data_IF_010930854938
#
_entry.id   IF_010930854938
#
_cell.length_a   1.000
_cell.length_b   1.000
_cell.length_c   1.000
_cell.angle_alpha   90.00
_cell.angle_beta   90.00
_cell.angle_gamma   90.00
#
_symmetry.space_group_name_H-M   'P 1'
#
loop_
_entity.id
_entity.type
_entity.pdbx_description
1 polymer ?
#
# COMPACT_ATOMS: atom_id res chain seq x y z
N UNK A 1 3.93 2.16 12.82
CA UNK A 1 4.31 3.05 11.85
C UNK A 1 3.86 4.62 12.22
N UNK A 2 4.77 5.49 12.66
CA UNK A 2 3.69 7.00 13.00
C UNK A 2 3.65 7.45 11.78
N UNK A 3 2.42 8.43 11.92
CA UNK A 3 2.16 9.59 10.53
C UNK A 3 1.66 8.86 10.10
N UNK A 4 0.49 7.66 10.40
CA UNK A 4 -0.99 7.36 9.11
C UNK A 4 -1.33 8.15 8.99
N UNK A 5 -2.06 8.81 7.33
CA UNK A 5 -3.23 9.61 7.16
C UNK A 5 -4.26 8.86 6.61
N UNK A 6 -4.22 7.87 5.60
CA UNK A 6 -5.04 7.22 5.13
C UNK A 6 -5.02 5.35 4.80
N UNK A 7 -5.48 4.71 4.72
CA UNK A 7 -5.53 3.45 4.28
C UNK A 7 -6.24 3.14 3.01
N UNK A 8 -4.60 2.33 2.68
CA UNK A 8 -5.69 2.12 1.03
C UNK A 8 -5.65 0.46 0.64
N UNK A 9 -6.39 0.19 -0.14
CA UNK A 9 -6.67 -1.42 -0.69
C UNK A 9 -6.39 -1.22 -2.06
N UNK A 10 -5.66 -2.10 -1.99
CA UNK A 10 -5.59 -2.21 -3.70
C UNK A 10 -6.12 -3.32 -4.55
N UNK A 11 -6.53 -3.28 -5.71
CA UNK A 11 -7.11 -3.99 -6.67
C UNK A 11 -6.28 -3.96 -8.21
N UNK A 12 -5.38 -5.24 -8.11
CA UNK A 12 -4.93 -4.96 -9.21
C UNK A 12 -5.73 -5.98 -10.30
N UNK A 13 -5.78 -5.66 -11.42
CA UNK A 13 -5.87 -6.30 -12.75
C UNK A 13 -4.76 -6.86 -13.75
N UNK A 14 -4.06 -7.88 -13.22
CA UNK A 14 -3.07 -8.45 -14.40
C UNK A 14 -3.22 -9.70 -15.10
N UNK A 15 -3.10 -8.86 -16.42
CA UNK A 15 -3.06 -9.95 -17.57
C UNK A 15 -1.15 -9.80 -18.13
N UNK A 16 -1.40 -11.61 -18.39
CA UNK A 16 0.41 -11.76 -18.43
C UNK A 16 0.98 -12.45 -19.11
N UNK A 17 2.32 -13.08 -19.84
CA UNK A 17 2.73 -13.88 -20.22
C UNK A 17 3.61 -14.64 -19.46
N UNK A 18 3.72 -15.91 -19.47
CA UNK A 18 4.74 -17.02 -18.77
C UNK A 18 5.58 -17.75 -20.13
N UNK A 19 6.59 -17.46 -20.35
CA UNK A 19 7.36 -17.87 -21.29
C UNK A 19 9.03 -18.89 -20.81
N UNK A 20 9.13 -20.09 -21.04
CA UNK A 20 10.01 -20.95 -20.34
C UNK A 20 11.23 -20.71 -21.30
N UNK A 21 12.01 -20.72 -20.31
CA UNK A 21 13.56 -20.75 -20.21
C UNK A 21 14.09 -21.93 -20.75
N UNK A 22 15.11 -21.85 -21.89
CA UNK A 22 15.90 -23.30 -21.86
C UNK A 22 15.00 -24.67 -22.46
N UNK A 23 14.10 -24.44 -23.52
CA UNK A 23 12.62 -25.42 -23.69
C UNK A 23 13.59 -26.72 -24.22
N UNK A 24 14.66 -26.99 -24.97
CA UNK A 24 15.26 -27.83 -25.24
C UNK A 24 16.81 -28.67 -24.68
N UNK A 25 16.86 -28.12 -23.40
CA UNK A 25 18.17 -28.31 -23.06
C UNK A 25 18.10 -28.84 -21.21
N UNK A 26 16.95 -28.58 -20.92
CA UNK A 26 16.80 -28.81 -19.02
C UNK A 26 15.63 -30.32 -18.90
N UNK A 27 16.50 -30.94 -18.40
CA UNK A 27 16.03 -32.64 -17.76
C UNK A 27 14.50 -32.38 -17.19
N UNK A 28 13.76 -33.63 -17.43
CA UNK A 28 12.46 -34.10 -17.68
C UNK A 28 11.51 -33.45 -16.85
N UNK A 29 12.53 -32.60 -15.59
CA UNK A 29 11.77 -32.46 -13.74
C UNK A 29 12.55 -31.38 -13.47
N UNK A 30 12.87 -30.29 -14.35
CA UNK A 30 13.26 -28.48 -13.52
C UNK A 30 13.14 -28.04 -14.79
N UNK A 31 11.59 -27.29 -15.01
CA UNK A 31 11.80 -25.87 -15.95
C UNK A 31 11.44 -24.93 -15.80
N UNK A 32 12.91 -23.89 -15.67
CA UNK A 32 12.91 -22.39 -15.80
C UNK A 32 11.71 -21.35 -16.67
N UNK A 33 11.34 -20.40 -16.27
CA UNK A 33 10.35 -19.70 -16.82
C UNK A 33 10.61 -18.10 -16.11
N UNK A 34 10.51 -17.00 -17.29
CA UNK A 34 10.35 -15.60 -17.09
C UNK A 34 9.00 -15.54 -17.04
N UNK A 35 7.93 -14.05 -16.19
CA UNK A 35 6.24 -14.35 -16.46
C UNK A 35 6.76 -12.55 -16.48
N UNK A 36 6.04 -11.73 -17.45
CA UNK A 36 5.32 -10.86 -16.98
C UNK A 36 4.05 -10.40 -17.44
N UNK A 37 2.95 -9.65 -16.14
CA UNK A 37 2.02 -9.25 -16.01
C UNK A 37 2.42 -7.70 -15.92
N UNK A 38 0.71 -7.17 -16.73
CA UNK A 38 0.31 -5.59 -16.34
C UNK A 38 -1.06 -5.68 -16.72
N UNK A 39 -1.76 -4.67 -16.31
CA UNK A 39 -2.81 -3.86 -16.32
C UNK A 39 -3.38 -2.22 -15.56
N UNK A 40 -4.90 -2.49 -15.19
CA UNK A 40 -5.14 -1.46 -14.53
C UNK A 40 -5.05 -1.53 -12.87
N UNK A 41 -5.07 -0.81 -12.49
CA UNK A 41 -5.67 -1.05 -10.89
C UNK A 41 -6.43 0.18 -10.11
N UNK A 42 -7.38 -0.24 -9.34
CA UNK A 42 -8.22 0.45 -8.72
C UNK A 42 -7.49 0.68 -6.94
N UNK A 43 -7.12 1.50 -6.31
CA UNK A 43 -7.05 1.88 -4.80
C UNK A 43 -8.01 2.43 -4.78
N UNK A 44 -9.02 1.75 -3.57
CA UNK A 44 -9.70 2.30 -2.44
C UNK A 44 -9.14 3.22 -1.11
N UNK A 45 -9.05 4.27 -0.90
CA UNK A 45 -8.23 5.24 0.52
C UNK A 45 -9.64 5.68 1.28
N UNK A 46 -9.11 5.20 3.05
CA UNK A 46 -10.29 5.91 3.63
C UNK A 46 -9.37 6.67 4.78
N UNK A 47 -10.09 7.55 5.50
CA UNK A 47 -9.15 8.06 6.37
C UNK A 47 -8.93 6.98 7.25
N UNK A 48 -7.43 7.62 8.17
CA UNK A 48 -6.91 6.39 9.23
C UNK A 48 -7.53 7.38 10.79
N UNK A 49 -7.56 8.78 10.77
CA UNK A 49 -8.16 9.09 11.41
C UNK A 49 -9.29 10.03 11.03
N UNK A 50 -9.97 10.32 11.79
CA UNK A 50 -11.59 11.37 11.65
C UNK A 50 -10.77 12.34 12.03
N UNK A 51 -10.63 13.51 11.21
CA UNK A 51 -9.61 14.71 11.44
C UNK A 51 -10.52 15.57 11.44
N UNK A 52 -10.09 16.13 12.72
CA UNK A 52 -11.44 17.38 12.73
C UNK A 52 -11.32 18.65 11.68
N UNK A 53 -12.23 18.87 10.98
CA UNK A 53 -12.14 20.08 10.16
C UNK A 53 -11.91 21.14 11.31
N UNK A 54 -10.70 22.17 10.98
CA UNK A 54 -10.64 23.22 11.53
C UNK A 54 -11.82 24.12 11.37
N UNK A 55 -12.82 24.78 12.61
CA UNK A 55 -13.83 25.61 12.12
C UNK A 55 -13.61 27.02 11.31
N UNK A 56 -12.50 27.24 11.19
CA UNK A 56 -12.16 28.54 11.18
C UNK A 56 -11.40 28.41 9.80
N UNK A 57 -11.00 27.44 9.23
CA UNK A 57 -10.25 26.80 7.90
C UNK A 57 -10.90 26.28 6.49
N UNK A 58 -12.10 25.61 7.46
CA UNK A 58 -12.95 24.78 6.56
C UNK A 58 -12.09 23.48 6.71
N UNK A 59 -11.02 23.03 6.61
CA UNK A 59 -10.29 21.96 6.33
C UNK A 59 -9.70 21.35 7.56
N UNK A 60 -9.83 19.89 6.74
CA UNK A 60 -8.77 18.78 7.87
C UNK A 60 -6.98 19.91 8.11
N UNK A 61 -6.67 19.42 9.30
CA UNK A 61 -4.95 19.78 9.98
C UNK A 61 -4.67 19.19 8.99
N UNK A 62 -5.08 17.63 8.79
CA UNK A 62 -3.88 17.33 7.26
C UNK A 62 -2.86 15.87 8.29
N UNK A 63 -2.90 16.15 9.92
CA UNK A 63 -2.26 15.39 11.04
C UNK A 63 -2.71 14.93 12.07
N UNK A 64 -2.36 14.11 12.54
CA UNK A 64 -3.23 13.69 14.18
C UNK A 64 -2.79 14.50 15.06
N UNK A 65 -3.70 14.79 15.89
CA UNK A 65 -3.64 15.64 16.47
C UNK A 65 -3.44 15.03 18.14
N UNK A 66 -2.56 15.78 19.11
CA UNK A 66 -1.98 15.23 20.27
C UNK A 66 -2.27 16.26 21.46
N UNK A 67 -2.94 16.03 22.58
CA UNK A 67 -2.77 16.63 24.16
C UNK A 67 -2.08 16.88 24.53
N UNK A 68 -0.85 17.49 25.69
CA UNK A 68 -0.53 16.93 26.52
C UNK A 68 -1.51 16.38 28.17
N UNK A 69 -1.19 15.27 28.64
CA UNK A 69 -1.70 14.60 29.54
C UNK A 69 -1.79 15.13 30.72
N UNK A 70 -2.48 15.61 31.74
CA UNK A 70 -1.76 16.00 33.89
C UNK A 70 -0.54 14.89 34.19
N UNK A 71 0.10 14.31 33.32
CA UNK A 71 1.48 13.29 33.33
C UNK A 71 2.71 13.37 32.58
N UNK A 72 2.23 14.87 31.77
CA UNK A 72 3.40 15.31 31.12
C UNK A 72 3.42 14.53 30.07
N UNK A 73 2.64 13.46 29.38
CA UNK A 73 2.82 12.51 28.13
C UNK A 73 1.96 12.86 26.72
N UNK A 74 2.07 12.65 25.26
CA UNK A 74 1.08 12.90 24.78
C UNK A 74 0.07 12.05 24.09
N UNK A 75 -1.16 12.47 24.48
CA UNK A 75 -2.21 11.36 23.96
C UNK A 75 -3.48 11.73 22.62
N UNK A 76 -3.33 11.47 21.63
CA UNK A 76 -3.91 11.02 20.90
C UNK A 76 -4.97 11.87 20.95
N UNK A 77 -6.19 12.87 20.66
CA UNK A 77 -7.16 13.28 20.45
C UNK A 77 -7.86 12.45 19.66
N UNK A 78 -7.52 12.43 18.50
CA UNK A 78 -8.67 11.76 17.31
C UNK A 78 -9.08 10.24 17.51
N UNK A 79 -9.89 10.46 17.12
CA UNK A 79 -10.75 8.87 17.01
C UNK A 79 -10.21 8.14 16.05
N UNK A 80 -9.44 6.76 15.84
CA UNK A 80 -8.67 5.86 14.73
C UNK A 80 -9.90 5.55 14.24
N UNK A 81 -10.49 5.33 12.97
CA UNK A 81 -11.32 4.93 12.00
C UNK A 81 -10.66 3.48 12.01
N UNK A 82 -11.66 2.53 11.84
CA UNK A 82 -11.72 0.95 11.64
C UNK A 82 -12.28 1.43 10.27
N UNK A 83 -12.26 0.48 9.68
CA UNK A 83 -12.87 0.20 8.44
C UNK A 83 -14.35 0.26 8.05
N UNK A 84 -15.31 0.27 8.82
CA UNK A 84 -16.57 0.09 8.41
C UNK A 84 -17.06 1.82 9.29
N UNK A 85 -16.15 2.36 9.79
CA UNK A 85 -16.28 3.84 10.43
C UNK A 85 -15.97 4.75 9.12
N UNK A 86 -14.66 4.53 8.68
CA UNK A 86 -13.77 5.15 7.72
C UNK A 86 -14.12 4.93 6.29
N UNK A 87 -15.02 3.81 6.17
CA UNK A 87 -15.11 3.55 4.55
C UNK A 87 -16.20 4.79 3.82
N UNK A 88 -16.91 4.91 4.68
CA UNK A 88 -18.27 6.31 3.93
C UNK A 88 -17.40 7.38 3.32
N UNK A 89 -15.99 7.55 3.73
CA UNK A 89 -15.05 8.82 3.65
C UNK A 89 -13.84 8.17 2.59
N UNK A 90 -14.22 7.23 1.88
CA UNK A 90 -13.56 6.27 0.68
C UNK A 90 -13.25 6.73 -0.48
N UNK A 91 -12.60 7.28 -0.86
CA UNK A 91 -11.79 7.68 -2.36
C UNK A 91 -11.25 6.56 -3.33
N UNK A 92 -11.75 6.68 -4.46
CA UNK A 92 -11.15 5.53 -5.42
C UNK A 92 -10.26 6.51 -6.88
N UNK A 93 -8.92 5.68 -6.75
CA UNK A 93 -7.88 6.23 -7.25
C UNK A 93 -7.82 5.26 -8.78
N UNK A 94 -7.85 5.24 -10.00
CA UNK A 94 -7.40 4.61 -10.75
C UNK A 94 -5.81 4.67 -10.86
N UNK A 95 -4.76 3.50 -11.65
CA UNK A 95 -3.58 3.58 -11.97
C UNK A 95 -3.70 2.37 -12.87
N UNK A 96 -2.26 1.88 -12.68
CA UNK A 96 -1.82 0.71 -13.09
C UNK A 96 -1.20 -0.50 -12.18
N UNK A 97 -0.85 -1.40 -12.24
CA UNK A 97 -0.24 -2.42 -12.12
C UNK A 97 0.43 -3.25 -12.67
N UNK A 98 1.84 -4.01 -12.10
CA UNK A 98 2.82 -4.70 -13.00
C UNK A 98 3.17 -5.80 -12.02
N UNK A 99 3.87 -7.07 -12.54
CA UNK A 99 4.53 -7.95 -11.93
C UNK A 99 5.62 -8.41 -13.08
N UNK A 100 6.68 -8.54 -12.58
CA UNK A 100 7.92 -9.30 -13.25
C UNK A 100 8.19 -10.27 -12.43
N UNK A 101 8.22 -11.79 -12.42
CA UNK A 101 8.97 -12.75 -12.17
C UNK A 101 10.17 -13.82 -12.56
N UNK A 102 11.15 -14.23 -12.11
CA UNK A 102 11.54 -15.64 -12.40
C UNK A 102 10.65 -16.45 -11.74
N UNK A 103 11.18 -17.93 -11.81
CA UNK A 103 10.82 -18.71 -11.77
C UNK A 103 11.18 -20.44 -12.02
N UNK A 104 10.98 -21.19 -11.52
CA UNK A 104 11.32 -22.62 -11.73
C UNK A 104 10.19 -23.91 -11.30
N UNK A 105 9.50 -24.93 -12.30
CA UNK A 105 9.05 -25.45 -12.19
C UNK A 105 9.61 -26.84 -11.65
N UNK A 106 9.16 -27.54 -10.64
CA UNK A 106 9.71 -28.83 -10.51
C UNK A 106 9.25 -29.81 -10.50
N UNK A 107 9.15 -31.23 -11.53
CA UNK A 107 8.30 -32.20 -11.27
C UNK A 107 7.97 -32.77 -12.63
N UNK A 108 7.63 -33.59 -13.27
CA UNK A 108 7.52 -34.65 -14.33
C UNK A 108 6.18 -34.20 -14.85
N UNK A 109 5.03 -34.48 -13.91
CA UNK A 109 3.84 -34.47 -14.25
C UNK A 109 3.30 -33.50 -13.22
N UNK A 110 1.71 -33.12 -14.02
CA UNK A 110 1.02 -32.08 -13.63
C UNK A 110 0.40 -31.98 -11.84
N UNK A 111 0.54 -33.41 -11.09
CA UNK A 111 -0.51 -33.61 -10.17
C UNK A 111 0.85 -33.16 -8.96
N UNK A 112 2.16 -33.29 -9.28
CA UNK A 112 3.51 -32.96 -8.27
C UNK A 112 4.45 -32.07 -8.96
N UNK A 113 3.50 -30.89 -9.82
CA UNK A 113 4.60 -29.84 -9.49
C UNK A 113 4.89 -29.12 -9.10
N UNK A 114 5.99 -28.80 -8.30
CA UNK A 114 6.61 -27.39 -7.66
C UNK A 114 6.83 -26.23 -8.16
N UNK A 115 5.91 -25.34 -8.17
CA UNK A 115 6.29 -24.24 -8.33
C UNK A 115 7.02 -22.98 -7.57
N UNK A 116 8.47 -22.71 -7.72
CA UNK A 116 8.86 -21.69 -6.97
C UNK A 116 9.15 -20.23 -7.87
N UNK A 117 8.66 -19.19 -7.69
CA UNK A 117 8.66 -17.88 -8.07
C UNK A 117 9.20 -16.52 -7.12
N UNK A 118 10.32 -16.10 -8.23
CA UNK A 118 11.06 -14.85 -7.34
C UNK A 118 10.46 -14.08 -8.09
N UNK A 119 9.52 -12.41 -7.70
CA UNK A 119 9.30 -11.91 -8.32
C UNK A 119 9.36 -9.99 -7.77
N UNK A 120 8.52 -9.36 -8.10
CA UNK A 120 8.77 -7.65 -8.26
C UNK A 120 7.02 -7.48 -8.51
N UNK A 121 6.03 -6.86 -7.42
CA UNK A 121 5.22 -6.58 -8.03
C UNK A 121 4.98 -5.09 -7.51
N UNK A 122 4.17 -4.30 -8.46
CA UNK A 122 3.71 -2.47 -7.80
C UNK A 122 2.64 -2.38 -8.54
N UNK A 123 2.58 -1.25 -7.85
CA UNK A 123 1.24 0.00 -8.32
C UNK A 123 2.07 0.98 -9.11
N UNK A 124 1.37 1.85 -9.45
CA UNK A 124 2.06 2.84 -10.31
C UNK A 124 0.09 3.77 -9.89
N UNK A 125 0.30 5.04 -9.68
CA UNK A 125 -0.58 5.45 -9.79
C UNK A 125 -0.25 7.41 -10.16
N UNK A 126 -0.73 7.70 -10.91
CA UNK A 126 -0.32 9.41 -11.67
C UNK A 126 -0.77 10.22 -10.91
N UNK A 127 -1.67 10.35 -9.82
CA UNK A 127 -2.02 11.42 -9.06
C UNK A 127 -1.71 11.08 -7.73
N UNK A 128 -1.53 9.95 -7.64
CA UNK A 128 -0.66 9.69 -6.26
C UNK A 128 -1.52 9.43 -5.51
N UNK A 129 -1.11 8.66 -3.93
CA UNK A 129 -1.86 8.12 -3.04
C UNK A 129 -1.33 8.86 -1.12
N UNK A 130 -2.18 9.60 -1.25
CA UNK A 130 -1.63 10.47 0.03
C UNK A 130 -2.16 9.33 1.45
N UNK A 131 -1.33 8.33 1.82
CA UNK A 131 -1.23 7.20 2.75
C UNK A 131 -0.57 8.05 4.10
N UNK A 132 0.58 9.01 3.55
CA UNK A 132 0.70 9.58 5.24
C UNK A 132 0.61 10.56 5.48
N UNK A 133 0.82 11.41 6.46
CA UNK A 133 0.70 12.92 6.87
C UNK A 133 1.03 14.03 6.11
N UNK A 134 0.07 15.06 5.31
CA UNK A 134 0.46 15.77 4.49
C UNK A 134 1.45 16.77 4.95
N UNK A 135 0.57 17.48 6.21
CA UNK A 135 1.27 18.19 6.84
C UNK A 135 2.36 17.78 8.58
N UNK A 136 2.88 18.50 8.99
CA UNK A 136 3.08 18.58 10.46
C UNK A 136 3.29 20.43 11.06
N UNK A 137 2.96 19.88 12.68
CA UNK A 137 2.88 21.61 12.89
C UNK A 137 4.37 21.85 13.53
N UNK A 138 4.39 22.52 13.09
CA UNK A 138 5.89 23.77 13.81
C UNK A 138 5.94 24.24 15.50
N UNK A 139 4.66 24.94 15.56
CA UNK A 139 4.57 25.72 16.66
C UNK A 139 2.92 25.14 17.30
N UNK A 140 3.39 24.90 19.00
CA UNK A 140 2.41 24.49 19.75
C UNK A 140 1.59 25.54 20.49
N UNK A 141 0.25 26.01 21.07
CA UNK A 141 0.09 26.56 21.92
C UNK A 141 0.38 26.10 23.05
N UNK A 142 0.50 27.48 24.38
CA UNK A 142 0.07 27.24 25.69
C UNK A 142 0.03 25.62 26.27
N UNK A 143 -1.23 25.33 25.46
CA UNK A 143 -2.42 23.99 25.84
C UNK A 143 -1.40 22.90 25.32
N UNK A 144 -0.37 22.93 24.60
CA UNK A 144 0.35 21.94 23.91
C UNK A 144 -0.52 21.25 22.13
N UNK A 145 -1.49 22.25 22.52
CA UNK A 145 -1.98 22.09 21.21
C UNK A 145 -1.04 22.84 19.64
N UNK A 146 -1.64 22.07 18.61
CA UNK A 146 -1.00 22.66 17.43
C UNK A 146 -1.37 23.73 16.69
N UNK A 147 -0.74 24.85 16.25
CA UNK A 147 -0.98 26.23 16.03
C UNK A 147 -1.07 25.71 14.10
N UNK A 148 -2.36 25.78 13.57
CA UNK A 148 -2.80 25.33 12.08
C UNK A 148 -1.83 26.37 11.22
N UNK A 149 -1.85 27.54 11.34
CA UNK A 149 -1.05 28.15 10.86
C UNK A 149 0.84 28.10 10.63
N UNK A 150 1.19 27.32 11.28
CA UNK A 150 2.46 26.67 11.74
C UNK A 150 3.13 25.76 10.73
N UNK A 151 1.97 25.02 10.39
CA UNK A 151 1.95 23.78 9.61
C UNK A 151 2.89 23.93 8.23
N UNK A 152 3.72 22.80 8.15
CA UNK A 152 4.44 22.78 6.89
C UNK A 152 4.31 21.39 6.05
N UNK A 153 4.72 21.21 4.70
CA UNK A 153 4.59 20.23 4.42
C UNK A 153 5.64 19.11 4.85
N UNK A 154 4.93 18.41 4.99
CA UNK A 154 6.03 17.05 5.21
C UNK A 154 6.38 15.38 4.76
N UNK A 155 4.82 14.75 4.36
CA UNK A 155 4.70 13.46 3.53
C UNK A 155 4.46 14.23 1.77
N UNK A 156 4.98 14.19 0.73
CA UNK A 156 4.57 13.93 -0.54
C UNK A 156 3.53 13.07 -1.05
N UNK A 157 2.05 12.77 -1.91
CA UNK A 157 1.63 11.49 -2.49
C UNK A 157 2.63 10.79 -2.49
N UNK A 158 2.65 9.42 -2.82
CA UNK A 158 3.05 8.63 -3.08
C UNK A 158 3.05 7.88 -4.81
N UNK A 159 3.34 8.31 -5.49
CA UNK A 159 3.07 7.34 -6.76
C UNK A 159 3.53 6.01 -6.99
N UNK A 160 4.27 5.29 -6.62
CA UNK A 160 4.74 4.44 -6.96
C UNK A 160 4.81 3.05 -5.43
N UNK A 161 4.03 2.08 -5.36
CA UNK A 161 4.34 0.93 -4.94
C UNK A 161 4.70 -0.08 -5.16
N UNK A 162 6.14 -0.93 -4.38
CA UNK A 162 6.69 -2.00 -4.80
C UNK A 162 6.93 -2.87 -3.67
N UNK A 163 7.09 -4.15 -4.05
CA UNK A 163 7.22 -5.30 -3.31
C UNK A 163 7.60 -6.41 -3.85
N UNK A 164 8.80 -6.92 -3.40
CA UNK A 164 9.66 -8.15 -3.76
C UNK A 164 8.27 -9.28 -2.87
N UNK A 165 8.26 -10.04 -3.91
CA UNK A 165 7.47 -11.34 -3.61
C UNK A 165 8.33 -12.53 -4.35
N UNK A 166 7.67 -13.68 -3.16
CA UNK A 166 8.61 -15.09 -3.12
C UNK A 166 7.26 -15.84 -3.13
N UNK A 167 6.80 -16.01 -4.05
CA UNK A 167 5.42 -17.27 -4.07
C UNK A 167 6.10 -18.67 -4.23
N UNK A 168 5.42 -20.03 -3.60
CA UNK A 168 5.47 -20.99 -3.95
C UNK A 168 4.27 -21.91 -3.88
N UNK A 169 3.91 -22.84 -4.56
CA UNK A 169 2.91 -23.11 -5.50
C UNK A 169 3.12 -24.94 -5.28
N UNK A 170 2.71 -25.43 -4.36
CA UNK A 170 2.70 -26.97 -4.34
C UNK A 170 1.49 -27.49 -5.10
N UNK A 171 2.05 -28.56 -6.26
CA UNK A 171 0.67 -29.28 -6.95
C UNK A 171 0.30 -30.33 -6.36
N UNK A 172 -0.90 -30.55 -6.36
CA UNK A 172 -1.45 -31.56 -5.27
C UNK A 172 -2.86 -31.05 -4.85
N UNK A 173 -3.87 -31.24 -5.38
CA UNK A 173 -5.81 -31.22 -5.01
C UNK A 173 -6.15 -32.37 -5.39
N UNK A 174 -6.09 -33.76 -4.84
CA UNK A 174 -6.75 -34.96 -4.93
C UNK A 174 -7.00 -35.24 -7.00
#
# INVERSE_FOLDING_TARGET
MPNKYKRGLGFPFLLGVKQRLFARHIEDNMRFFVSAAGGPALAFTYPYVSDTVVPEYGEPNGFRDFQVGPDGFLYPVERVNDFFTGWSEGETTWGYSGAIKIGVDLGSDFDSRTTIEFGYFFYYFTDGLQIMEPYKPTEYNADGEPIFESRVEFFDAQKYFGTPQIKFTFGGMW
#
